data_IF_297956694273
#
_entry.id   IF_297956694273
#
_cell.length_a   1.000
_cell.length_b   1.000
_cell.length_c   1.000
_cell.angle_alpha   90.00
_cell.angle_beta   90.00
_cell.angle_gamma   90.00
#
_symmetry.space_group_name_H-M   'P 1'
#
loop_
_entity.id
_entity.type
_entity.pdbx_description
1 polymer ?
#
# COMPACT_ATOMS: atom_id res chain seq x y z
N UNK A 1 34.28 -18.88 -2.57
CA UNK A 1 33.95 -18.02 -2.42
C UNK A 1 32.40 -17.72 -2.91
N UNK A 2 31.23 -17.13 -2.17
CA UNK A 2 29.92 -17.81 -2.39
C UNK A 2 29.21 -16.48 -3.66
N UNK A 3 28.83 -17.45 -4.44
CA UNK A 3 28.43 -15.90 -5.41
C UNK A 3 26.69 -15.17 -5.36
N UNK A 4 26.22 -15.86 -3.85
CA UNK A 4 25.12 -15.17 -3.07
C UNK A 4 25.69 -13.96 -2.37
N UNK A 5 26.67 -13.54 -2.42
CA UNK A 5 27.09 -12.19 -1.96
C UNK A 5 27.41 -10.94 -2.89
N UNK A 6 26.88 -11.12 -4.41
CA UNK A 6 27.34 -10.50 -5.48
C UNK A 6 25.61 -9.68 -5.57
N UNK A 7 24.98 -10.70 -5.40
CA UNK A 7 23.47 -10.48 -6.02
C UNK A 7 22.98 -9.33 -5.39
N UNK A 8 23.42 -9.48 -3.73
CA UNK A 8 22.78 -8.88 -2.71
C UNK A 8 23.25 -7.48 -2.50
N UNK A 9 24.73 -7.57 -3.05
CA UNK A 9 25.30 -6.01 -3.69
C UNK A 9 24.07 -5.14 -4.25
N UNK A 10 23.77 -5.66 -5.61
CA UNK A 10 23.47 -4.83 -6.69
C UNK A 10 21.73 -4.84 -6.40
N UNK A 11 21.28 -5.19 -5.64
CA UNK A 11 19.70 -5.15 -5.20
C UNK A 11 19.42 -4.42 -4.08
N UNK A 12 20.50 -4.25 -3.00
CA UNK A 12 20.42 -3.86 -1.81
C UNK A 12 21.62 -2.19 -1.31
N UNK A 13 22.71 -2.32 -2.62
CA UNK A 13 23.53 -1.31 -2.26
C UNK A 13 25.02 -2.26 -0.75
N UNK A 14 24.49 -3.01 -0.14
CA UNK A 14 25.31 -3.72 1.06
C UNK A 14 25.15 -4.89 1.64
N UNK A 15 25.92 -5.67 1.98
CA UNK A 15 25.98 -7.09 1.87
C UNK A 15 25.62 -7.25 3.12
N UNK A 16 24.39 -9.02 2.41
CA UNK A 16 23.22 -9.10 3.85
C UNK A 16 24.08 -9.85 5.51
N UNK A 17 25.79 -10.09 5.30
CA UNK A 17 25.95 -10.40 6.54
C UNK A 17 26.13 -9.33 7.38
N UNK A 18 25.67 -7.60 7.12
CA UNK A 18 25.17 -7.18 8.36
C UNK A 18 23.53 -6.74 8.82
N UNK A 19 22.66 -8.06 8.13
CA UNK A 19 21.71 -7.49 8.49
C UNK A 19 21.63 -8.72 9.73
N UNK A 20 22.34 -9.10 10.11
CA UNK A 20 22.34 -10.64 11.44
C UNK A 20 23.14 -9.86 13.01
N UNK A 21 23.84 -8.60 12.64
CA UNK A 21 23.95 -8.34 13.96
C UNK A 21 24.60 -6.69 13.80
N UNK A 22 23.51 -6.08 14.17
CA UNK A 22 23.31 -4.36 14.23
C UNK A 22 22.22 -4.74 15.07
N UNK A 23 22.35 -4.39 16.35
CA UNK A 23 20.95 -4.33 17.61
C UNK A 23 20.09 -2.64 17.29
N UNK A 24 19.92 -2.72 16.51
CA UNK A 24 18.90 -1.68 16.32
C UNK A 24 17.20 -2.08 15.43
N UNK A 25 16.54 -1.74 16.85
CA UNK A 25 15.11 -1.65 15.92
C UNK A 25 14.26 -2.89 15.21
N UNK A 26 14.34 -3.83 15.16
CA UNK A 26 13.45 -5.46 14.33
C UNK A 26 12.38 -4.80 13.71
N UNK A 27 11.78 -4.21 14.14
CA UNK A 27 10.35 -3.12 13.79
C UNK A 27 11.05 -2.80 12.30
N UNK A 28 12.00 -1.98 12.32
CA UNK A 28 12.51 -1.08 11.52
C UNK A 28 13.07 -2.14 9.77
N UNK A 29 14.22 -2.95 10.16
CA UNK A 29 14.18 -4.11 9.20
C UNK A 29 13.63 -4.86 8.52
N UNK A 30 12.29 -5.13 10.02
CA UNK A 30 10.96 -6.09 9.14
C UNK A 30 10.44 -5.13 8.00
N UNK A 31 9.94 -3.69 8.66
CA UNK A 31 9.34 -2.82 7.68
C UNK A 31 9.89 -2.84 6.39
N UNK A 32 11.62 -2.62 6.12
CA UNK A 32 12.01 -2.64 4.91
C UNK A 32 12.18 -3.91 4.28
N UNK A 33 12.05 -5.42 4.93
CA UNK A 33 11.62 -6.09 4.63
C UNK A 33 10.64 -6.57 3.64
N UNK A 34 9.53 -5.98 4.20
CA UNK A 34 8.26 -5.73 3.81
C UNK A 34 8.14 -4.86 2.81
N UNK A 35 8.65 -4.25 2.80
CA UNK A 35 8.95 -2.85 1.99
C UNK A 35 9.55 -3.53 0.49
N UNK A 36 10.36 -4.60 0.80
CA UNK A 36 11.26 -5.06 -0.29
C UNK A 36 10.48 -6.14 -1.07
N UNK A 37 9.85 -6.46 -0.56
CA UNK A 37 8.82 -7.85 -0.61
C UNK A 37 7.35 -6.91 -1.50
N UNK A 38 7.09 -6.25 -0.86
CA UNK A 38 5.72 -5.77 -1.20
C UNK A 38 6.16 -4.92 -2.71
N UNK A 39 7.75 -4.29 -2.96
CA UNK A 39 8.04 -3.96 -4.15
C UNK A 39 8.13 -5.20 -5.43
N UNK A 40 8.56 -6.24 -4.76
CA UNK A 40 8.30 -7.48 -6.06
C UNK A 40 6.60 -8.00 -5.82
N UNK A 41 6.05 -7.19 -6.92
CA UNK A 41 4.77 -7.39 -7.68
C UNK A 41 4.41 -8.83 -7.78
N UNK A 42 5.11 -10.32 -7.32
CA UNK A 42 4.82 -11.32 -7.36
C UNK A 42 5.07 -11.95 -5.82
N UNK A 43 5.02 -11.10 -5.09
CA UNK A 43 4.96 -11.55 -3.34
C UNK A 43 4.23 -12.29 -3.04
N UNK A 44 3.82 -13.82 -3.05
CA UNK A 44 2.40 -14.57 -3.10
C UNK A 44 1.94 -14.31 -1.89
N UNK A 45 2.37 -13.74 -0.50
CA UNK A 45 1.62 -13.37 0.46
C UNK A 45 0.08 -12.35 0.39
N UNK A 46 0.86 -11.33 -0.14
CA UNK A 46 0.03 -10.16 -0.65
C UNK A 46 -0.97 -10.59 -1.56
N UNK A 47 -0.97 -11.38 -2.25
CA UNK A 47 -1.08 -11.82 -4.15
C UNK A 47 -2.12 -13.00 -3.41
N UNK A 48 -1.76 -13.84 -2.42
CA UNK A 48 -2.40 -14.90 -2.12
C UNK A 48 -3.64 -14.37 -1.22
N UNK A 49 -3.58 -13.75 -0.32
CA UNK A 49 -4.55 -12.91 0.90
C UNK A 49 -5.43 -12.27 -0.18
N UNK A 50 -5.24 -11.65 -1.36
CA UNK A 50 -5.70 -10.74 -2.07
C UNK A 50 -6.85 -12.01 -2.82
N UNK A 51 -6.26 -12.73 -3.71
CA UNK A 51 -6.86 -14.18 -4.25
C UNK A 51 -7.52 -14.51 -3.38
N UNK A 52 -7.50 -14.82 -1.80
CA UNK A 52 -8.45 -15.96 -1.04
C UNK A 52 -9.50 -14.92 -0.81
N UNK A 53 -9.37 -13.82 -0.44
CA UNK A 53 -10.59 -12.62 0.08
C UNK A 53 -11.24 -11.58 -1.23
N UNK A 54 -10.59 -12.05 -2.36
CA UNK A 54 -11.33 -11.64 -3.91
C UNK A 54 -10.87 -10.12 -3.46
N UNK A 55 -9.64 -9.39 -2.74
CA UNK A 55 -9.17 -8.50 -3.16
C UNK A 55 -8.76 -7.81 -4.41
N UNK A 56 -9.04 -6.52 -4.81
CA UNK A 56 -8.03 -6.32 -6.07
C UNK A 56 -7.19 -5.09 -5.52
N UNK A 57 -6.96 -4.49 -4.33
CA UNK A 57 -5.97 -3.77 -3.93
C UNK A 57 -5.56 -4.16 -2.11
N UNK A 58 -4.37 -4.11 -2.03
CA UNK A 58 -4.10 -4.45 -0.91
C UNK A 58 -2.47 -3.57 -0.65
N UNK A 59 -2.04 -2.91 0.38
CA UNK A 59 -1.05 -2.14 0.23
C UNK A 59 -1.08 -0.95 0.79
N UNK A 60 0.42 -0.51 1.40
CA UNK A 60 0.17 1.21 2.31
C UNK A 60 0.02 2.30 0.94
N UNK A 61 -1.24 3.31 1.67
CA UNK A 61 -1.28 4.07 0.70
C UNK A 61 -0.71 5.29 1.92
N UNK A 62 0.21 6.36 1.60
CA UNK A 62 0.35 7.26 1.85
C UNK A 62 -0.42 8.56 1.91
N UNK A 63 -1.32 9.50 2.88
CA UNK A 63 -2.74 10.57 2.65
C UNK A 63 -1.56 11.61 2.05
N UNK A 64 -1.62 12.48 1.05
CA UNK A 64 -1.11 13.91 0.74
C UNK A 64 -1.42 14.85 2.21
N UNK A 65 -0.68 15.46 3.09
CA UNK A 65 -0.59 16.12 3.95
C UNK A 65 -0.77 15.74 5.48
N UNK A 66 -0.73 14.30 5.21
CA UNK A 66 -0.52 13.73 7.06
C UNK A 66 0.84 12.71 6.77
N UNK A 67 1.70 12.99 7.66
CA UNK A 67 2.55 12.01 7.85
C UNK A 67 2.12 10.58 8.58
N UNK A 68 1.15 9.73 8.04
CA UNK A 68 0.60 8.81 8.23
C UNK A 68 0.43 8.00 7.06
N UNK A 69 0.99 6.40 7.81
CA UNK A 69 0.80 5.34 6.12
C UNK A 69 -0.06 4.90 7.15
N UNK A 70 -1.15 4.34 5.61
CA UNK A 70 -2.96 4.12 6.12
C UNK A 70 -2.28 2.56 5.57
N UNK A 71 -2.49 1.64 5.99
CA UNK A 71 -2.89 -0.05 5.50
C UNK A 71 -4.14 0.21 4.48
N UNK A 72 -4.23 -0.36 3.34
CA UNK A 72 -5.32 -0.12 2.54
C UNK A 72 -5.92 -1.57 2.03
N UNK A 73 -6.95 -2.04 2.40
CA UNK A 73 -7.98 -3.11 1.67
C UNK A 73 -8.78 -2.95 0.63
N UNK A 74 -8.92 -2.67 -0.55
CA UNK A 74 -9.78 -2.52 -1.53
C UNK A 74 -10.55 -3.07 -2.97
N UNK A 75 -11.93 -3.40 -2.87
CA UNK A 75 -11.92 -3.97 -4.49
C UNK A 75 -12.93 -3.37 -5.04
N UNK A 76 -13.15 -3.59 -6.41
CA UNK A 76 -13.64 -2.97 -7.30
C UNK A 76 -14.73 -4.37 -7.25
N UNK A 77 -16.11 -3.47 -7.42
CA UNK A 77 -17.62 -3.81 -7.34
C UNK A 77 -17.85 -4.14 -8.31
N UNK A 78 -17.81 -2.87 -9.45
CA UNK A 78 -17.66 -2.74 -10.74
C UNK A 78 -16.23 -2.41 -11.44
N UNK A 79 -16.25 -2.15 -12.69
CA UNK A 79 -15.32 -1.70 -13.24
C UNK A 79 -14.91 0.06 -13.15
N UNK A 80 -16.03 0.36 -12.98
CA UNK A 80 -16.34 2.10 -12.17
C UNK A 80 -16.27 2.51 -11.04
N UNK A 81 -16.57 0.87 -9.85
CA UNK A 81 -17.04 1.32 -8.51
C UNK A 81 -16.07 0.61 -7.87
N UNK A 82 -15.04 1.05 -7.41
CA UNK A 82 -14.15 1.07 -5.94
C UNK A 82 -14.76 1.45 -4.47
N UNK A 83 -14.15 -0.15 -3.66
CA UNK A 83 -14.27 0.21 -2.11
C UNK A 83 -13.52 -0.04 -1.98
N UNK A 84 -13.09 0.81 -0.50
CA UNK A 84 -11.91 0.29 0.26
C UNK A 84 -11.78 0.86 1.58
N UNK A 85 -10.66 -0.14 2.17
CA UNK A 85 -11.23 -0.04 3.93
C UNK A 85 -9.45 -0.11 3.87
N UNK A 86 -9.43 1.27 5.07
CA UNK A 86 -7.75 1.84 5.37
C UNK A 86 -7.72 1.34 6.74
N UNK A 87 -6.94 1.47 7.21
CA UNK A 87 -6.20 1.55 9.04
C UNK A 87 -4.94 2.29 8.82
N UNK A 88 -5.20 3.42 9.84
CA UNK A 88 -3.95 3.85 10.21
C UNK A 88 -3.04 2.96 10.61
N UNK A 89 -1.77 3.65 10.66
CA UNK A 89 -0.29 2.39 11.34
C UNK A 89 -0.31 3.30 12.47
N UNK A 90 -0.24 4.45 12.35
CA UNK A 90 0.36 5.53 13.07
C UNK A 90 -0.73 5.83 14.34
N UNK A 91 -1.94 6.02 13.86
CA UNK A 91 -2.56 6.70 14.51
C UNK A 91 -4.58 5.72 15.07
N UNK A 92 -4.05 4.77 14.43
CA UNK A 92 -5.28 3.56 14.44
C UNK A 92 -6.37 4.29 14.17
N UNK A 93 -6.58 4.34 12.79
CA UNK A 93 -7.40 5.86 12.70
C UNK A 93 -8.71 4.41 11.26
N UNK A 94 -9.62 4.12 11.53
CA UNK A 94 -10.09 3.55 10.36
C UNK A 94 -10.53 4.27 9.40
N UNK A 95 -10.68 4.05 8.01
CA UNK A 95 -10.79 5.22 6.82
C UNK A 95 -11.48 4.38 6.20
N UNK A 96 -12.59 4.49 5.40
CA UNK A 96 -13.67 4.15 4.75
C UNK A 96 -13.79 5.08 3.13
N UNK A 97 -13.25 4.48 1.66
CA UNK A 97 -13.08 5.33 1.03
C UNK A 97 -13.87 4.34 -0.17
N UNK A 98 -15.15 5.26 -0.75
CA UNK A 98 -15.06 4.86 -1.63
C UNK A 98 -15.10 6.01 -3.11
N UNK A 99 -15.34 5.31 -4.11
CA UNK A 99 -14.40 6.05 -5.39
C UNK A 99 -15.62 5.20 -6.38
N UNK A 100 -16.64 6.61 -7.48
CA UNK A 100 -17.18 5.93 -8.60
C UNK A 100 -16.55 6.87 -9.70
N UNK A 101 -16.66 6.16 -10.77
CA UNK A 101 -16.81 7.30 -11.72
C UNK A 101 -17.78 7.11 -12.85
N UNK A 102 -18.28 8.56 -12.64
CA UNK A 102 -19.70 8.51 -13.23
C UNK A 102 -19.49 8.90 -14.24
N UNK A 103 -18.49 9.10 -15.41
CA UNK A 103 -18.44 9.35 -16.42
C UNK A 103 -17.09 9.24 -16.94
N UNK A 104 -16.61 8.87 -18.37
CA UNK A 104 -14.67 8.46 -18.38
C UNK A 104 -14.32 10.11 -18.02
N UNK A 105 -14.87 11.04 -17.37
CA UNK A 105 -14.07 12.22 -17.28
C UNK A 105 -14.29 12.72 -16.28
N UNK A 106 -15.62 12.17 -14.71
CA UNK A 106 -15.96 12.74 -14.10
C UNK A 106 -15.94 11.77 -12.81
N UNK A 107 -15.07 11.61 -11.79
CA UNK A 107 -14.90 10.75 -10.79
C UNK A 107 -15.52 11.40 -9.24
N UNK A 108 -16.27 11.01 -9.14
CA UNK A 108 -16.45 10.98 -7.57
C UNK A 108 -16.12 10.38 -6.42
N UNK A 109 -15.27 10.92 -5.33
CA UNK A 109 -14.56 10.15 -3.93
C UNK A 109 -15.13 10.49 -2.71
N UNK A 110 -15.05 9.92 -1.82
CA UNK A 110 -15.56 10.10 -0.40
C UNK A 110 -15.13 9.37 0.49
N UNK A 111 -14.28 9.95 1.27
CA UNK A 111 -13.67 9.12 2.79
C UNK A 111 -14.31 9.33 3.52
N UNK A 112 -14.57 8.46 4.53
CA UNK A 112 -15.09 8.47 6.08
C UNK A 112 -14.16 7.69 6.94
N UNK A 113 -13.39 8.79 8.16
CA UNK A 113 -13.21 8.07 9.11
C UNK A 113 -13.42 8.75 10.69
N UNK A 114 -13.34 8.34 11.60
CA UNK A 114 -13.75 8.83 12.86
C UNK A 114 -13.42 10.06 13.38
N UNK A 115 -12.33 10.88 12.06
CA UNK A 115 -11.99 12.04 12.52
C UNK A 115 -12.45 13.33 11.54
N UNK A 116 -12.59 12.53 10.44
CA UNK A 116 -12.69 13.04 9.19
C UNK A 116 -13.70 12.56 8.46
N UNK A 117 -14.45 13.48 7.73
CA UNK A 117 -15.55 12.69 6.59
C UNK A 117 -15.04 13.95 5.60
N UNK A 118 -14.66 13.77 4.18
CA UNK A 118 -14.99 14.74 2.99
C UNK A 118 -15.46 13.49 1.49
N UNK A 119 -15.39 14.55 0.68
CA UNK A 119 -16.09 14.03 -0.84
C UNK A 119 -15.45 15.17 -1.69
N UNK A 120 -15.10 14.62 -2.42
CA UNK A 120 -14.42 15.33 -3.66
C UNK A 120 -15.08 15.19 -5.38
N UNK A 121 -15.09 16.05 -5.57
CA UNK A 121 -15.40 15.23 -7.84
C UNK A 121 -14.05 15.77 -8.14
N UNK A 122 -13.75 15.34 -9.26
CA UNK A 122 -12.64 15.16 -9.68
C UNK A 122 -13.27 14.98 -11.33
N UNK A 123 -12.77 15.78 -11.94
CA UNK A 123 -12.62 16.17 -13.56
C UNK A 123 -11.69 16.07 -14.34
N UNK A 124 -11.51 15.57 -15.15
CA UNK A 124 -10.08 15.33 -16.00
C UNK A 124 -10.62 15.41 -17.38
N UNK A 125 -10.04 16.72 -17.97
CA UNK A 125 -10.03 16.74 -19.65
C UNK A 125 -8.81 15.79 -20.39
N UNK A 126 -9.45 14.62 -21.17
CA UNK A 126 -8.56 14.54 -22.09
C UNK A 126 -8.54 15.40 -23.24
N UNK A 127 -7.00 15.44 -23.79
CA UNK A 127 -6.66 16.35 -24.87
C UNK A 127 -6.10 15.82 -25.96
#
# INVERSE_FOLDING_TARGET
>A
MDQTNILSWLVLGRPASELGKGGGNDSEVLMQAVSAMALDEDSSVVNNLRNELGLDVAGLESQDGEQGSTFMLGKYLTPDLYMGYGIGLFDAVNIFKVRYNLTRNITVEADTSAKANGMDIRYTLER
#
